data_IF_124830027614
#
_entry.id   IF_124830027614
#
_cell.length_a   1.000
_cell.length_b   1.000
_cell.length_c   1.000
_cell.angle_alpha   90.00
_cell.angle_beta   90.00
_cell.angle_gamma   90.00
#
_symmetry.space_group_name_H-M   'P 1'
#
loop_
_entity.id
_entity.type
_entity.pdbx_description
1 polymer ?
#
# COMPACT_ATOMS: atom_id res chain seq x y z
N UNK A 1 16.64 -13.25 23.27
CA UNK A 1 17.42 -13.17 22.21
C UNK A 1 16.96 -11.78 21.91
N UNK A 2 17.68 -10.73 22.19
CA UNK A 2 17.14 -9.34 22.52
C UNK A 2 17.35 -8.73 20.78
N UNK A 3 16.47 -8.10 20.42
CA UNK A 3 16.48 -7.40 19.06
C UNK A 3 17.10 -5.78 19.38
N UNK A 4 18.02 -6.77 19.66
CA UNK A 4 20.02 -5.50 19.10
C UNK A 4 19.80 -4.95 17.71
N UNK A 5 19.00 -5.80 16.85
CA UNK A 5 20.03 -5.49 15.47
C UNK A 5 19.31 -4.43 14.91
N UNK A 6 19.16 -3.88 13.75
CA UNK A 6 18.32 -3.35 12.71
C UNK A 6 17.00 -4.39 12.81
N UNK A 7 15.96 -3.44 12.90
CA UNK A 7 14.61 -3.10 12.53
C UNK A 7 13.87 -4.58 11.70
N UNK A 8 15.07 -4.48 10.26
CA UNK A 8 14.71 -5.60 9.50
C UNK A 8 16.50 -5.68 8.57
N UNK A 9 16.78 -7.32 8.92
CA UNK A 9 17.81 -7.60 8.27
C UNK A 9 17.59 -7.91 6.94
N UNK A 10 18.91 -8.02 6.00
CA UNK A 10 18.37 -8.02 4.55
C UNK A 10 18.25 -9.11 4.20
N UNK A 11 18.23 -10.17 5.24
CA UNK A 11 17.70 -11.49 4.99
C UNK A 11 15.76 -11.46 4.83
N UNK A 12 15.79 -10.94 6.00
CA UNK A 12 14.23 -10.05 6.10
C UNK A 12 13.59 -9.16 4.79
N UNK A 13 14.80 -8.44 4.34
CA UNK A 13 13.96 -7.17 3.32
C UNK A 13 13.75 -8.10 1.94
N UNK A 14 14.82 -9.35 1.77
CA UNK A 14 14.20 -10.07 0.70
C UNK A 14 13.23 -11.05 0.46
N UNK A 15 12.86 -11.46 1.73
CA UNK A 15 11.25 -12.38 2.06
C UNK A 15 9.95 -11.51 1.84
N UNK A 16 10.39 -10.00 2.08
CA UNK A 16 9.52 -8.68 2.10
C UNK A 16 9.12 -8.43 0.14
N UNK A 17 10.56 -8.54 -0.16
CA UNK A 17 10.07 -8.25 -2.09
C UNK A 17 9.08 -9.54 -2.29
N UNK A 18 9.69 -10.48 -1.95
CA UNK A 18 8.62 -11.57 -2.83
C UNK A 18 7.22 -11.43 -2.02
N UNK A 19 7.18 -11.20 -0.73
CA UNK A 19 5.62 -11.15 -0.07
C UNK A 19 5.01 -9.99 -0.79
N UNK A 20 5.40 -8.69 -1.31
CA UNK A 20 5.13 -7.68 -2.41
C UNK A 20 4.66 -7.98 -3.19
N UNK A 21 5.92 -8.50 -3.87
CA UNK A 21 5.68 -8.88 -5.60
C UNK A 21 4.50 -9.84 -5.77
N UNK A 22 4.11 -10.80 -4.84
CA UNK A 22 2.86 -11.95 -4.43
C UNK A 22 1.61 -11.40 -4.25
N UNK A 23 2.10 -9.96 -3.32
CA UNK A 23 0.55 -9.55 -2.77
C UNK A 23 0.25 -8.56 -4.38
N UNK A 24 0.95 -7.94 -4.94
CA UNK A 24 1.14 -7.35 -6.32
C UNK A 24 0.26 -8.21 -7.35
N UNK A 25 0.92 -9.33 -7.71
CA UNK A 25 0.38 -10.73 -8.63
C UNK A 25 -0.93 -10.80 -8.26
N UNK A 26 -1.14 -11.35 -6.75
CA UNK A 26 -2.66 -11.34 -6.04
C UNK A 26 -4.13 -10.28 -5.97
N UNK A 27 -3.41 -9.28 -6.31
CA UNK A 27 -3.90 -7.90 -6.13
C UNK A 27 -4.30 -7.91 -7.72
N UNK A 28 -3.50 -8.05 -8.83
CA UNK A 28 -3.73 -8.19 -10.05
C UNK A 28 -4.97 -9.36 -10.98
N UNK A 29 -4.72 -10.14 -9.79
CA UNK A 29 -5.51 -11.46 -10.15
C UNK A 29 -6.83 -11.76 -10.09
N UNK A 30 -7.25 -11.13 -8.64
CA UNK A 30 -8.31 -10.89 -8.31
C UNK A 30 -9.12 -9.20 -8.42
N UNK A 31 -8.71 -8.80 -9.34
CA UNK A 31 -9.36 -7.56 -9.39
C UNK A 31 -10.85 -7.36 -10.35
N UNK A 32 -11.35 -8.62 -10.48
CA UNK A 32 -12.31 -9.08 -11.33
C UNK A 32 -13.70 -7.91 -10.13
N UNK A 33 -13.70 -7.69 -9.23
CA UNK A 33 -14.26 -7.21 -8.18
C UNK A 33 -14.48 -5.85 -7.52
N UNK A 34 -15.41 -5.21 -8.45
CA UNK A 34 -15.97 -3.97 -7.87
C UNK A 34 -15.30 -3.05 -6.88
N UNK A 35 -14.55 -2.25 -6.91
CA UNK A 35 -14.02 -1.32 -5.99
C UNK A 35 -14.04 -0.14 -7.22
N UNK A 36 -15.00 0.85 -7.20
CA UNK A 36 -15.61 2.40 -7.46
C UNK A 36 -14.82 2.84 -6.47
N UNK A 37 -13.81 3.81 -6.51
CA UNK A 37 -13.17 4.45 -6.35
C UNK A 37 -13.02 6.08 -7.16
N UNK A 38 -13.37 7.32 -6.62
CA UNK A 38 -13.49 8.17 -7.41
C UNK A 38 -12.16 8.89 -7.60
N UNK A 39 -11.15 9.35 -8.28
CA UNK A 39 -9.79 9.96 -7.76
C UNK A 39 -9.61 9.92 -9.03
N UNK A 40 -8.96 11.43 -9.47
CA UNK A 40 -8.63 12.26 -10.84
C UNK A 40 -7.14 12.15 -10.83
N UNK A 41 -6.55 11.86 -12.14
CA UNK A 41 -5.37 11.36 -12.15
C UNK A 41 -4.21 10.07 -11.70
N UNK A 42 -5.15 8.91 -13.28
CA UNK A 42 -4.07 8.18 -13.21
C UNK A 42 -3.69 7.98 -14.91
N UNK A 43 -2.70 7.12 -14.70
CA UNK A 43 -2.23 6.38 -16.23
C UNK A 43 -3.28 4.97 -16.08
N UNK A 44 -3.86 5.59 -17.63
CA UNK A 44 -5.19 4.46 -17.86
C UNK A 44 -4.47 3.61 -18.67
N UNK A 45 -4.27 2.41 -18.39
CA UNK A 45 -3.14 1.32 -18.91
C UNK A 45 -4.55 0.13 -19.31
N UNK A 46 -4.62 -0.09 -21.30
CA UNK A 46 -5.15 -1.31 -21.73
C UNK A 46 -5.38 -2.28 -20.51
N UNK A 47 -6.46 -2.92 -19.87
CA UNK A 47 -7.25 -4.22 -19.63
C UNK A 47 -6.90 -5.63 -20.63
N UNK A 48 -8.63 -5.01 -21.14
CA UNK A 48 -9.21 -6.22 -21.80
C UNK A 48 -10.57 -5.76 -22.79
N UNK A 49 -11.33 -6.22 -23.48
CA UNK A 49 -12.38 -5.99 -24.04
C UNK A 49 -13.19 -6.74 -23.48
N UNK A 50 -14.42 -6.23 -23.82
CA UNK A 50 -15.82 -6.53 -23.22
C UNK A 50 -17.12 -6.16 -24.35
N UNK A 51 -17.98 -7.48 -24.67
CA UNK A 51 -19.35 -6.54 -25.33
C UNK A 51 -19.53 -5.51 -24.88
N UNK A 52 -19.73 -4.50 -25.47
CA UNK A 52 -21.18 -3.50 -24.93
C UNK A 52 -22.35 -3.81 -24.63
N UNK A 53 -22.78 -3.24 -23.76
CA UNK A 53 -24.30 -3.50 -22.87
C UNK A 53 -24.38 -2.21 -23.05
N UNK A 54 -25.96 -2.36 -23.39
CA UNK A 54 -27.12 -0.57 -23.30
C UNK A 54 -26.87 -0.09 -21.78
N UNK A 55 -25.85 1.40 -21.56
CA UNK A 55 -25.70 1.83 -21.06
C UNK A 55 -24.40 2.21 -20.80
N UNK A 56 -23.70 1.32 -21.40
CA UNK A 56 -22.08 1.71 -21.45
C UNK A 56 -21.99 2.80 -22.22
N UNK A 57 -20.96 3.41 -21.59
CA UNK A 57 -20.14 4.53 -22.74
C UNK A 57 -19.38 4.94 -23.74
N UNK A 58 -20.55 4.93 -24.59
CA UNK A 58 -20.19 4.49 -26.35
C UNK A 58 -18.66 5.28 -26.41
N UNK A 59 -18.05 6.14 -25.61
CA UNK A 59 -16.97 6.78 -26.08
C UNK A 59 -15.73 5.76 -26.05
N UNK A 60 -15.97 4.76 -25.19
CA UNK A 60 -15.33 3.76 -25.23
C UNK A 60 -15.08 2.08 -26.08
N UNK A 61 -15.97 2.29 -27.02
CA UNK A 61 -15.98 1.72 -28.20
C UNK A 61 -14.88 1.46 -28.94
N UNK A 62 -14.66 0.30 -29.52
CA UNK A 62 -13.79 -0.12 -30.49
C UNK A 62 -14.40 -0.08 -31.58
N UNK A 63 -13.99 0.76 -31.91
CA UNK A 63 -14.62 0.72 -33.31
C UNK A 63 -13.58 0.53 -34.91
N UNK A 64 -12.53 -0.25 -34.06
CA UNK A 64 -11.73 -0.95 -35.69
C UNK A 64 -11.98 -2.52 -35.22
N UNK A 65 -12.52 -2.83 -33.83
CA UNK A 65 -12.95 -4.39 -33.82
C UNK A 65 -14.03 -4.31 -33.65
N UNK A 66 -15.37 -3.37 -33.91
CA UNK A 66 -16.47 -3.50 -34.73
C UNK A 66 -16.33 -3.64 -36.10
N UNK A 67 -15.99 -3.07 -37.00
CA UNK A 67 -15.06 -2.71 -38.05
C UNK A 67 -14.70 -4.84 -38.52
N UNK A 68 -13.78 -5.41 -38.07
CA UNK A 68 -13.49 -6.37 -38.34
C UNK A 68 -14.31 -7.69 -37.67
N UNK A 69 -15.63 -7.62 -36.35
CA UNK A 69 -15.61 -8.54 -35.78
C UNK A 69 -17.70 -8.37 -35.93
N UNK A 70 -18.29 -7.23 -36.36
CA UNK A 70 -19.42 -6.87 -36.67
C UNK A 70 -20.24 -6.85 -34.68
N UNK A 71 -19.58 -6.90 -34.38
CA UNK A 71 -19.91 -7.02 -32.68
C UNK A 71 -19.44 -5.18 -31.89
N UNK A 72 -20.10 -4.93 -31.52
CA UNK A 72 -20.09 -3.56 -30.12
C UNK A 72 -19.03 -4.07 -29.32
N UNK A 73 -17.67 -4.03 -29.01
CA UNK A 73 -16.68 -3.94 -28.03
C UNK A 73 -16.51 -2.62 -27.26
N UNK A 74 -16.56 -2.87 -26.06
CA UNK A 74 -16.12 -1.61 -24.99
C UNK A 74 -14.60 -1.76 -24.49
N UNK A 75 -13.62 -0.92 -24.67
CA UNK A 75 -11.87 -0.95 -24.16
C UNK A 75 -12.68 -0.75 -22.94
N UNK A 76 -11.88 -2.21 -21.46
CA UNK A 76 -11.45 -1.70 -20.53
C UNK A 76 -10.42 -1.26 -20.05
N UNK A 77 -9.93 -0.35 -19.22
CA UNK A 77 -8.87 0.35 -18.72
C UNK A 77 -8.79 -0.23 -17.03
N UNK A 78 -7.52 -0.36 -16.99
CA UNK A 78 -6.84 -0.78 -15.46
C UNK A 78 -6.64 0.56 -14.79
N UNK A 79 -7.46 1.14 -14.19
CA UNK A 79 -6.93 2.06 -13.64
C UNK A 79 -6.15 2.00 -12.62
N UNK A 80 -4.44 2.39 -12.46
CA UNK A 80 -3.84 2.37 -11.06
C UNK A 80 -3.84 3.68 -10.56
N UNK A 81 -4.57 3.01 -9.25
CA UNK A 81 -4.87 4.00 -7.91
C UNK A 81 -3.77 3.99 -7.00
N UNK A 82 -2.98 4.86 -6.70
CA UNK A 82 -2.55 5.29 -5.86
C UNK A 82 -3.56 5.19 -4.32
N UNK A 83 -3.40 4.32 -3.22
CA UNK A 83 -3.96 4.60 -2.13
C UNK A 83 -3.31 5.43 -1.60
N UNK A 84 -3.74 6.25 -0.54
CA UNK A 84 -2.90 6.99 1.17
C UNK A 84 -3.14 5.98 1.81
N UNK A 85 -2.31 5.12 2.25
CA UNK A 85 -2.15 4.25 4.10
C UNK A 85 -1.33 5.13 4.96
N UNK A 86 -2.24 5.36 6.04
CA UNK A 86 -1.52 5.80 7.72
C UNK A 86 -1.56 4.62 8.17
N UNK A 87 -0.17 4.41 8.89
CA UNK A 87 0.01 3.45 10.03
C UNK A 87 -0.15 4.14 10.71
N UNK A 88 -0.88 3.79 12.11
CA UNK A 88 -1.25 4.32 13.18
C UNK A 88 -0.41 3.17 14.37
N UNK A 89 0.29 3.78 15.16
CA UNK A 89 1.41 2.53 16.30
C UNK A 89 1.04 3.66 17.98
N UNK A 90 0.47 2.95 18.25
CA UNK A 90 0.23 2.91 19.93
C UNK A 90 2.13 3.02 20.23
N UNK A 91 1.99 4.60 21.27
CA UNK A 91 3.07 5.10 21.60
C UNK A 91 3.39 4.71 23.32
N UNK A 92 2.03 4.09 23.90
CA UNK A 92 1.63 3.72 25.01
C UNK A 92 2.71 3.13 25.66
N UNK A 93 3.53 3.56 27.30
CA UNK A 93 4.09 3.14 27.82
C UNK A 93 3.85 1.53 28.07
N UNK A 94 2.97 1.23 28.04
CA UNK A 94 2.67 0.26 28.12
C UNK A 94 2.79 -1.51 26.76
N UNK A 95 3.03 -0.96 25.62
CA UNK A 95 3.78 -1.10 24.36
C UNK A 95 5.51 -1.80 24.59
N UNK A 96 6.34 -1.63 25.82
CA UNK A 96 7.48 -1.72 26.48
C UNK A 96 7.13 -2.85 27.13
N UNK A 97 6.53 -3.87 27.33
CA UNK A 97 6.57 -4.48 27.81
C UNK A 97 6.49 -6.32 27.43
N UNK A 98 6.99 -7.25 27.94
CA UNK A 98 7.36 -8.30 27.10
C UNK A 98 8.49 -8.94 26.51
N UNK A 99 9.07 -9.85 26.16
CA UNK A 99 10.43 -10.20 25.73
C UNK A 99 10.34 -11.11 24.39
N UNK A 100 10.12 -10.63 23.16
CA UNK A 100 10.31 -9.34 22.71
C UNK A 100 9.03 -8.71 23.46
N UNK A 101 9.01 -7.02 23.19
CA UNK A 101 8.63 -6.02 23.59
C UNK A 101 7.45 -6.20 22.61
N UNK A 102 6.39 -5.58 23.15
CA UNK A 102 5.13 -5.58 22.33
C UNK A 102 5.56 -4.37 21.10
N UNK A 103 6.32 -3.19 21.83
CA UNK A 103 6.63 -2.33 20.74
C UNK A 103 7.42 -2.27 20.04
N UNK A 104 8.31 -3.41 19.92
CA UNK A 104 9.32 -3.83 19.44
C UNK A 104 8.53 -4.55 17.99
N UNK A 105 8.55 -5.06 18.50
CA UNK A 105 6.70 -6.25 16.95
C UNK A 105 6.27 -5.51 16.45
N UNK A 106 5.49 -4.10 17.20
CA UNK A 106 5.02 -3.12 16.53
C UNK A 106 5.22 -2.03 15.58
N UNK A 107 6.54 -2.20 16.04
CA UNK A 107 7.93 -1.11 14.79
C UNK A 107 7.92 -2.18 13.76
N UNK A 108 8.76 -3.33 13.67
CA UNK A 108 8.49 -4.09 12.48
C UNK A 108 7.51 -4.41 11.82
N UNK A 109 6.33 -4.76 12.30
CA UNK A 109 5.14 -4.74 11.48
C UNK A 109 4.80 -3.12 10.88
N UNK A 110 5.12 -2.54 11.43
CA UNK A 110 4.66 -1.18 10.97
C UNK A 110 5.67 -0.87 10.03
N UNK A 111 7.14 -1.81 9.85
CA UNK A 111 8.31 -1.12 8.55
C UNK A 111 7.65 -1.87 7.79
N UNK A 112 7.27 -3.34 7.86
CA UNK A 112 6.82 -4.07 6.78
C UNK A 112 5.23 -3.78 5.99
N UNK A 113 4.61 -3.21 6.75
CA UNK A 113 3.33 -2.71 5.97
C UNK A 113 3.62 -1.24 5.67
N UNK A 114 4.82 -0.34 5.98
CA UNK A 114 5.08 0.57 4.96
C UNK A 114 5.98 0.64 3.85
N UNK A 115 6.87 -0.77 3.81
CA UNK A 115 7.24 -1.55 2.57
C UNK A 115 6.47 -1.91 1.41
N UNK A 116 5.56 -2.71 1.87
CA UNK A 116 4.84 -3.34 1.15
C UNK A 116 3.61 -2.31 0.42
N UNK A 117 2.96 -1.25 1.30
CA UNK A 117 2.64 -0.40 0.53
C UNK A 117 3.62 0.32 -0.32
N UNK A 118 4.40 0.59 -0.07
CA UNK A 118 5.51 1.74 -1.20
C UNK A 118 5.71 0.68 -1.83
N UNK A 119 5.97 -0.78 -2.15
CA UNK A 119 5.84 -1.70 -3.06
C UNK A 119 4.91 -1.79 -3.69
N UNK A 120 3.66 -1.42 -4.02
CA UNK A 120 2.58 -1.47 -4.67
C UNK A 120 2.09 -0.04 -5.08
N UNK A 121 3.12 0.95 -5.02
CA UNK A 121 3.14 2.80 -5.42
C UNK A 121 2.24 3.01 -4.90
N UNK A 122 1.77 2.99 -3.46
CA UNK A 122 0.83 3.58 -2.20
C UNK A 122 1.62 4.40 -1.60
N UNK A 123 0.85 5.58 -1.21
CA UNK A 123 1.47 6.80 -0.85
C UNK A 123 1.27 6.02 1.40
N UNK A 124 1.87 6.51 1.67
CA UNK A 124 2.00 6.28 3.11
C UNK A 124 2.55 7.29 4.18
N UNK A 125 1.79 7.27 5.39
CA UNK A 125 1.98 8.20 6.36
C UNK A 125 2.25 7.20 7.63
N UNK A 126 2.66 7.69 8.61
CA UNK A 126 3.50 7.35 9.91
C UNK A 126 3.00 7.75 11.31
N UNK A 127 2.02 7.48 11.95
CA UNK A 127 1.65 8.04 12.89
C UNK A 127 1.49 7.71 14.48
N UNK A 128 2.71 8.46 15.18
CA UNK A 128 2.85 8.05 16.54
C UNK A 128 1.14 8.08 16.96
N UNK A 129 0.53 7.52 18.00
CA UNK A 129 -0.45 7.83 19.11
C UNK A 129 -0.06 7.94 20.05
N UNK A 130 0.02 8.92 21.19
CA UNK A 130 0.11 8.77 22.14
C UNK A 130 -1.12 10.06 22.78
N UNK A 131 -0.77 10.57 24.27
CA UNK A 131 -1.57 11.48 25.21
C UNK A 131 -0.90 13.06 24.45
N UNK A 132 0.13 12.60 24.08
CA UNK A 132 0.93 13.94 23.88
C UNK A 132 0.62 14.22 22.37
N UNK A 133 0.55 15.41 21.84
CA UNK A 133 1.29 15.80 20.31
C UNK A 133 1.53 14.65 19.30
N UNK A 134 0.30 14.13 18.49
CA UNK A 134 1.05 12.92 17.57
C UNK A 134 2.40 13.17 17.08
N UNK A 135 3.28 12.59 17.17
CA UNK A 135 4.59 12.37 16.57
C UNK A 135 4.18 11.62 14.76
N UNK A 136 4.55 12.74 13.71
CA UNK A 136 3.74 12.02 12.70
C UNK A 136 5.33 12.48 11.22
N UNK A 137 5.08 11.14 10.34
CA UNK A 137 5.45 11.12 9.37
C UNK A 137 4.54 11.45 8.16
N UNK A 138 4.40 12.57 7.35
CA UNK A 138 3.53 13.10 6.63
C UNK A 138 3.38 11.97 5.03
N UNK A 139 2.54 11.98 4.44
CA UNK A 139 2.31 11.16 3.07
C UNK A 139 3.48 11.45 1.96
N UNK A 140 4.49 10.32 1.76
CA UNK A 140 5.43 10.02 1.26
C UNK A 140 5.49 8.36 0.15
N UNK A 141 5.87 8.45 -0.56
CA UNK A 141 5.96 7.60 -1.75
C UNK A 141 7.47 7.04 -2.33
N UNK A 142 7.71 6.06 -3.01
CA UNK A 142 8.45 5.39 -3.18
C UNK A 142 9.42 5.13 -2.67
N UNK A 143 10.80 4.36 -3.11
CA UNK A 143 11.95 3.50 -2.11
C UNK A 143 12.74 4.03 -1.50
N UNK A 144 12.94 5.68 -1.78
CA UNK A 144 13.60 6.41 -0.82
C UNK A 144 12.70 6.85 0.43
N UNK A 145 11.52 6.87 0.21
CA UNK A 145 10.63 7.12 1.52
C UNK A 145 10.67 6.39 2.66
N UNK A 146 11.09 4.53 2.47
CA UNK A 146 11.16 3.80 3.05
C UNK A 146 11.90 3.91 4.32
N UNK A 147 12.96 4.06 3.94
CA UNK A 147 14.24 4.33 4.51
C UNK A 147 13.99 5.21 5.51
N UNK A 148 13.55 6.64 5.21
CA UNK A 148 13.10 7.92 6.27
C UNK A 148 12.22 7.19 7.08
N UNK A 149 11.24 6.62 6.70
CA UNK A 149 10.36 5.89 7.78
C UNK A 149 10.66 4.94 8.57
N UNK A 150 11.86 3.86 8.23
CA UNK A 150 12.22 2.94 8.65
C UNK A 150 13.04 3.82 9.86
N UNK A 151 13.89 5.16 9.58
CA UNK A 151 14.39 5.64 10.79
C UNK A 151 13.62 6.31 11.91
N UNK A 152 12.04 7.22 11.20
CA UNK A 152 10.90 7.52 12.00
C UNK A 152 10.54 6.85 13.13
N UNK A 153 10.46 5.27 12.36
CA UNK A 153 10.09 4.55 13.61
C UNK A 153 10.75 3.81 14.29
N UNK A 154 12.06 3.64 13.82
CA UNK A 154 13.39 3.46 14.96
C UNK A 154 13.54 4.32 16.09
N UNK A 155 13.39 5.60 15.77
CA UNK A 155 13.39 6.78 16.70
C UNK A 155 12.38 6.98 17.57
N UNK A 156 10.83 6.40 17.40
CA UNK A 156 9.97 6.39 18.51
C UNK A 156 9.83 5.93 19.80
N UNK A 157 9.63 6.25 21.11
CA UNK A 157 9.61 5.93 22.14
C UNK A 157 8.90 5.61 22.54
N UNK A 158 8.06 4.62 23.47
CA UNK A 158 6.95 4.04 24.17
C UNK A 158 6.90 4.69 25.42
N UNK A 159 7.20 5.90 25.54
CA UNK A 159 6.53 6.73 26.87
C UNK A 159 5.01 7.35 27.16
N UNK A 160 4.39 7.07 26.10
CA UNK A 160 3.25 7.95 26.77
C UNK A 160 2.29 7.14 27.33
N UNK A 161 1.23 8.27 27.64
CA UNK A 161 -0.48 7.24 27.87
C UNK A 161 -1.02 7.14 26.95
N UNK A 162 -1.63 6.29 27.00
CA UNK A 162 -2.96 5.84 25.78
C UNK A 162 -4.04 6.37 26.47
#
# INVERSE_FOLDING_TARGET
MGLDGPLLDQQFLKRLDRLALNARMAIKGDMGGNRKSRSKGSSIEFSDFREYIPGDDFRRIDWNAYARFERLFVKLFMEEREANITVFLDMSASMDWGQPSKGALAKQLAAVLVYIALANFDRVAVVGIQDKPATYLPYFSGKQGFWRALKFIEGLKFDGKT
#
